data_IF_984734057815
#
_entry.id   IF_984734057815
#
_cell.length_a   1.000
_cell.length_b   1.000
_cell.length_c   1.000
_cell.angle_alpha   90.00
_cell.angle_beta   90.00
_cell.angle_gamma   90.00
#
_symmetry.space_group_name_H-M   'P 1'
#
loop_
_entity.id
_entity.type
_entity.pdbx_description
1 polymer ?
#
# COMPACT_ATOMS: atom_id res chain seq x y z
N UNK A 1 16.63 -43.05 12.10
CA UNK A 1 17.94 -42.27 11.18
C UNK A 1 16.96 -40.72 10.47
N UNK A 2 17.53 -39.85 10.52
CA UNK A 2 17.76 -38.74 10.18
C UNK A 2 18.05 -38.35 8.44
N UNK A 3 17.01 -37.80 7.56
CA UNK A 3 17.01 -37.61 6.55
C UNK A 3 18.02 -36.57 6.35
N UNK A 4 19.14 -36.28 5.28
CA UNK A 4 19.93 -35.22 4.46
C UNK A 4 18.96 -35.05 3.66
N UNK A 5 19.08 -33.97 3.10
CA UNK A 5 18.69 -32.91 2.05
C UNK A 5 19.69 -32.26 1.26
N UNK A 6 19.77 -31.83 -0.43
CA UNK A 6 20.54 -31.01 -1.15
C UNK A 6 19.59 -30.36 -1.63
N UNK A 7 20.16 -29.35 -1.92
CA UNK A 7 19.57 -28.68 -3.01
C UNK A 7 18.81 -28.81 -4.56
N UNK A 8 17.92 -28.21 -5.01
CA UNK A 8 17.50 -29.26 -6.28
C UNK A 8 17.90 -28.03 -6.91
N UNK A 9 18.85 -27.31 -6.97
CA UNK A 9 19.13 -25.70 -7.74
C UNK A 9 20.36 -25.90 -7.88
N UNK A 10 21.38 -25.37 -8.62
CA UNK A 10 22.61 -25.40 -9.02
C UNK A 10 23.38 -24.19 -7.86
N UNK A 11 22.56 -23.43 -7.13
CA UNK A 11 22.69 -21.79 -6.22
C UNK A 11 22.95 -23.19 -5.24
N UNK A 12 24.27 -23.55 -4.33
CA UNK A 12 24.75 -23.92 -3.48
C UNK A 12 24.75 -22.19 -1.94
N UNK A 13 24.72 -21.67 -2.39
CA UNK A 13 24.73 -20.30 -1.35
C UNK A 13 23.18 -20.01 -0.68
N UNK A 14 22.91 -19.88 1.04
CA UNK A 14 22.49 -18.97 1.77
C UNK A 14 21.40 -17.65 1.27
N UNK A 15 21.22 -17.27 0.11
CA UNK A 15 20.78 -16.44 -0.41
C UNK A 15 19.79 -15.78 -0.26
N UNK A 16 19.77 -14.37 -0.21
CA UNK A 16 17.65 -14.32 0.04
C UNK A 16 16.65 -14.44 -1.27
N UNK A 17 17.29 -14.81 -2.42
CA UNK A 17 16.88 -15.85 -3.31
C UNK A 17 16.45 -17.13 -3.06
N UNK A 18 17.17 -18.02 -2.51
CA UNK A 18 17.31 -19.48 -2.38
C UNK A 18 17.32 -20.44 -0.95
N UNK A 19 15.49 -18.90 -0.51
CA UNK A 19 15.17 -19.57 0.70
C UNK A 19 14.24 -20.92 0.69
N UNK A 20 14.41 -21.81 1.25
CA UNK A 20 13.30 -22.93 0.79
C UNK A 20 12.36 -23.51 2.13
N UNK A 21 11.49 -23.93 2.41
CA UNK A 21 10.87 -24.51 3.62
C UNK A 21 10.85 -25.97 3.02
N UNK A 22 10.72 -27.08 4.06
CA UNK A 22 10.62 -28.55 4.12
C UNK A 22 8.91 -28.79 3.75
N UNK A 23 8.50 -29.86 3.22
CA UNK A 23 7.64 -30.70 2.97
C UNK A 23 7.49 -31.94 2.82
N UNK A 24 6.81 -32.61 3.29
CA UNK A 24 6.78 -34.32 2.84
C UNK A 24 6.02 -34.10 1.68
N UNK A 25 6.48 -34.89 1.06
CA UNK A 25 5.51 -35.68 -0.15
C UNK A 25 4.27 -36.91 -0.09
N UNK A 26 3.70 -37.55 -0.78
CA UNK A 26 3.06 -38.73 -0.64
C UNK A 26 3.45 -39.36 -0.71
N UNK A 27 4.88 -39.58 -1.38
CA UNK A 27 5.71 -40.76 -0.90
C UNK A 27 6.69 -41.06 0.13
N UNK A 28 6.07 -40.29 1.11
CA UNK A 28 6.99 -40.36 2.20
C UNK A 28 8.14 -39.85 2.34
N UNK A 29 8.74 -39.04 1.46
CA UNK A 29 10.11 -38.57 1.61
C UNK A 29 10.03 -36.99 1.83
N UNK A 30 10.67 -36.32 2.56
CA UNK A 30 11.72 -34.78 2.84
C UNK A 30 11.92 -34.52 1.82
N UNK A 31 11.29 -32.81 1.18
CA UNK A 31 12.11 -32.33 0.16
C UNK A 31 12.14 -30.83 0.57
N UNK A 32 13.15 -30.10 0.08
CA UNK A 32 12.85 -28.83 -0.26
C UNK A 32 11.62 -28.06 -1.43
N UNK A 33 11.39 -27.24 -0.78
CA UNK A 33 10.01 -26.56 -1.95
C UNK A 33 10.77 -24.99 -1.54
N UNK A 34 11.10 -24.19 -2.92
CA UNK A 34 11.64 -23.01 -2.64
C UNK A 34 10.63 -21.79 -2.40
N UNK A 35 10.55 -21.01 -1.38
CA UNK A 35 9.63 -19.99 -1.08
C UNK A 35 10.01 -18.74 -2.24
N UNK A 36 8.56 -18.49 -2.44
CA UNK A 36 8.83 -16.93 -3.11
C UNK A 36 8.74 -15.76 -2.09
N UNK A 37 10.22 -14.93 -2.07
CA UNK A 37 9.68 -13.44 -1.41
C UNK A 37 8.77 -12.74 -0.84
N UNK A 38 8.89 -12.26 0.09
CA UNK A 38 7.00 -11.92 0.85
C UNK A 38 6.95 -10.63 0.14
N UNK A 39 5.28 -10.43 0.01
CA UNK A 39 5.25 -8.96 -0.94
C UNK A 39 4.56 -8.30 0.89
N UNK A 40 4.62 -7.02 0.28
CA UNK A 40 4.32 -6.11 0.89
C UNK A 40 3.29 -5.05 0.80
N UNK A 41 1.88 -4.91 1.50
CA UNK A 41 1.15 -3.97 1.23
C UNK A 41 1.72 -2.80 0.67
N UNK A 42 0.89 -1.64 -0.37
CA UNK A 42 1.35 -0.60 -0.37
C UNK A 42 1.18 0.65 1.03
N UNK A 43 2.61 1.66 1.06
CA UNK A 43 2.50 2.07 1.74
C UNK A 43 0.85 3.56 1.25
N UNK A 44 0.38 4.15 2.44
CA UNK A 44 0.26 5.70 2.20
C UNK A 44 0.86 6.49 1.57
N UNK A 45 0.67 7.16 0.96
CA UNK A 45 1.50 8.57 0.02
C UNK A 45 1.35 9.70 0.65
N UNK A 46 0.97 9.45 1.65
CA UNK A 46 0.99 10.85 2.44
C UNK A 46 1.74 11.18 3.47
N UNK A 47 2.84 10.25 3.33
CA UNK A 47 4.04 10.33 4.05
C UNK A 47 4.10 10.44 5.49
N UNK A 48 2.91 10.89 6.18
CA UNK A 48 2.82 11.41 7.65
C UNK A 48 2.29 10.09 8.13
N UNK A 49 1.76 8.82 7.95
CA UNK A 49 1.09 7.97 8.16
C UNK A 49 2.28 6.87 8.14
N UNK A 50 2.43 6.26 9.33
CA UNK A 50 3.24 5.28 9.77
C UNK A 50 2.68 3.75 9.15
N UNK A 51 1.22 3.22 8.35
CA UNK A 51 0.78 2.43 8.08
C UNK A 51 1.09 2.15 6.68
N UNK A 52 0.51 0.77 6.27
CA UNK A 52 0.27 0.06 5.23
C UNK A 52 -1.08 -0.19 4.73
N UNK A 53 -1.76 0.27 3.61
CA UNK A 53 -3.14 0.45 3.37
C UNK A 53 -3.43 -0.70 3.88
N UNK A 54 -4.90 -0.59 4.45
CA UNK A 54 -5.65 -1.88 4.46
C UNK A 54 -6.61 -2.36 3.72
N UNK A 55 -6.66 -3.54 3.27
CA UNK A 55 -7.50 -3.82 2.06
C UNK A 55 -7.15 -3.92 0.84
N UNK A 56 -5.50 -4.02 0.56
CA UNK A 56 -4.84 -3.76 -0.27
C UNK A 56 -3.92 -5.39 0.04
N UNK A 57 -4.12 -6.22 -1.09
CA UNK A 57 -3.19 -7.89 -0.76
C UNK A 57 -1.90 -7.26 -0.82
N UNK A 58 -0.93 -7.88 0.08
CA UNK A 58 0.63 -8.26 0.28
C UNK A 58 0.96 -8.80 -1.17
N UNK A 59 1.50 -8.67 -1.97
CA UNK A 59 1.85 -9.29 -2.87
C UNK A 59 3.04 -8.75 -3.81
N UNK A 60 3.97 -9.28 -4.34
CA UNK A 60 4.78 -9.18 -5.42
C UNK A 60 4.44 -8.30 -7.19
N UNK A 61 4.91 -7.36 -7.09
CA UNK A 61 4.38 -6.85 -8.49
C UNK A 61 3.98 -7.72 -9.25
N UNK A 62 4.84 -8.68 -9.66
CA UNK A 62 3.96 -9.58 -11.44
C UNK A 62 3.18 -10.61 -10.56
N UNK A 63 2.64 -10.85 -9.38
CA UNK A 63 1.42 -11.37 -8.90
C UNK A 63 0.52 -10.49 -9.17
N UNK A 64 0.72 -9.03 -8.65
CA UNK A 64 -0.16 -8.14 -8.73
C UNK A 64 -0.92 -7.66 -9.69
N UNK A 65 -0.21 -7.54 -10.86
CA UNK A 65 -0.58 -7.47 -12.15
C UNK A 65 -1.70 -8.30 -12.95
N UNK A 66 -1.56 -9.57 -12.41
CA UNK A 66 -2.51 -10.70 -12.37
C UNK A 66 -3.54 -10.55 -11.78
N UNK A 67 -3.73 -10.08 -10.30
CA UNK A 67 -5.06 -10.04 -9.32
C UNK A 67 -6.04 -9.50 -10.02
N UNK A 68 -7.08 -9.31 -9.61
CA UNK A 68 -8.33 -8.70 -10.39
C UNK A 68 -8.45 -7.32 -9.76
N UNK A 69 -9.24 -6.64 -10.27
CA UNK A 69 -9.28 -5.08 -9.80
C UNK A 69 -9.59 -4.42 -8.41
N UNK A 70 -10.73 -5.82 -7.89
CA UNK A 70 -11.10 -5.12 -6.07
C UNK A 70 -10.23 -5.62 -5.12
N UNK A 71 -8.82 -6.75 -5.84
CA UNK A 71 -7.88 -7.06 -4.69
C UNK A 71 -6.70 -5.89 -4.77
N UNK A 72 -6.38 -4.91 -5.70
CA UNK A 72 -5.71 -3.93 -5.46
C UNK A 72 -6.14 -3.00 -5.25
N UNK A 73 -7.56 -2.66 -5.23
CA UNK A 73 -8.36 -1.04 -4.65
C UNK A 73 -9.09 -0.76 -3.43
N UNK A 74 -9.08 0.13 -3.27
CA UNK A 74 -10.01 0.14 -2.28
C UNK A 74 -11.50 1.20 -2.51
N UNK A 75 -12.73 1.21 -2.53
CA UNK A 75 -13.81 1.73 -3.53
C UNK A 75 -14.24 3.44 -2.30
N UNK A 76 -13.02 3.58 -2.76
CA UNK A 76 -13.53 5.20 -2.36
C UNK A 76 -12.17 6.27 -3.08
N UNK A 77 -12.22 7.55 -3.21
CA UNK A 77 -11.65 8.58 -3.10
C UNK A 77 -10.37 8.27 -2.98
N UNK A 78 -9.17 8.65 -3.82
CA UNK A 78 -7.72 7.83 -3.57
C UNK A 78 -7.34 6.59 -3.05
N UNK A 79 -8.62 5.73 -3.09
CA UNK A 79 -8.40 4.20 -2.66
C UNK A 79 -7.09 3.44 -3.27
N UNK A 80 -6.40 2.89 -2.25
CA UNK A 80 -5.45 2.36 -2.53
C UNK A 80 -3.99 2.85 -3.14
N UNK A 81 -4.16 4.49 -2.59
CA UNK A 81 -3.09 5.11 -2.50
C UNK A 81 -2.73 5.81 -1.28
N UNK A 82 -4.16 6.35 -0.71
CA UNK A 82 -3.91 7.41 0.65
C UNK A 82 -4.84 6.95 1.26
N UNK A 83 -4.54 7.04 3.25
CA UNK A 83 -5.28 6.50 3.93
C UNK A 83 -6.62 7.08 4.19
N UNK A 84 -7.07 6.48 4.80
CA UNK A 84 -9.08 6.86 5.42
C UNK A 84 -8.81 8.38 5.97
N UNK A 85 -8.04 8.49 7.48
CA UNK A 85 -7.68 9.52 7.84
C UNK A 85 -7.11 10.83 6.83
N UNK A 86 -6.22 10.40 6.44
CA UNK A 86 -5.82 11.59 5.20
C UNK A 86 -6.65 11.81 4.41
N UNK A 87 -7.45 11.14 3.79
CA UNK A 87 -8.45 11.83 2.64
C UNK A 87 -9.31 12.63 3.55
N UNK A 88 -9.64 12.05 4.75
CA UNK A 88 -11.38 13.01 5.70
C UNK A 88 -10.05 14.12 6.24
N UNK A 89 -8.82 14.33 6.43
CA UNK A 89 -8.23 15.63 6.68
C UNK A 89 -7.96 16.52 5.69
N UNK A 90 -7.93 15.81 4.35
CA UNK A 90 -7.48 16.86 3.30
C UNK A 90 -8.96 17.37 2.57
N UNK A 91 -10.14 16.58 3.03
CA UNK A 91 -11.42 17.30 2.53
C UNK A 91 -12.03 18.18 3.48
N UNK A 92 -11.70 18.10 4.52
CA UNK A 92 -12.07 19.29 5.47
C UNK A 92 -11.05 20.51 5.62
N UNK A 93 -9.89 20.23 4.99
CA UNK A 93 -8.92 21.61 4.92
C UNK A 93 -9.18 22.05 3.66
N UNK A 94 -9.49 21.28 2.45
CA UNK A 94 -9.67 22.00 1.24
C UNK A 94 -11.24 22.55 1.20
N UNK A 95 -12.20 22.13 2.16
CA UNK A 95 -13.34 22.89 2.19
C UNK A 95 -12.94 24.01 3.04
N UNK A 96 -12.81 24.14 4.45
CA UNK A 96 -12.52 25.29 5.06
C UNK A 96 -11.27 26.65 4.53
N UNK A 97 -10.83 25.82 3.52
CA UNK A 97 -9.41 27.25 2.82
C UNK A 97 -10.42 27.99 1.62
N UNK A 98 -11.62 27.24 1.37
CA UNK A 98 -12.31 27.76 0.29
C UNK A 98 -13.18 28.59 1.06
N UNK A 99 -13.56 28.23 1.70
CA UNK A 99 -14.59 29.05 2.85
C UNK A 99 -14.01 30.38 2.84
N UNK A 100 -12.48 30.40 3.98
CA UNK A 100 -12.05 31.49 4.38
C UNK A 100 -11.70 32.43 2.93
N UNK A 101 -11.21 31.77 1.92
CA UNK A 101 -11.18 32.61 0.41
C UNK A 101 -12.44 33.43 -0.03
N UNK A 102 -13.55 33.06 0.26
CA UNK A 102 -14.44 33.58 -0.17
C UNK A 102 -14.68 34.99 1.07
N UNK A 103 -14.83 34.28 2.62
CA UNK A 103 -15.21 35.14 3.12
C UNK A 103 -13.96 36.49 2.84
N UNK A 104 -13.04 36.50 3.00
CA UNK A 104 -12.17 37.46 2.51
C UNK A 104 -12.01 37.86 1.31
N UNK A 105 -12.93 37.37 0.49
CA UNK A 105 -12.78 38.07 -1.16
C UNK A 105 -13.90 39.38 -0.69
N UNK A 106 -15.16 38.43 0.24
CA UNK A 106 -16.46 39.26 1.09
C UNK A 106 -16.06 40.73 1.08
N UNK A 107 -15.21 40.50 2.28
CA UNK A 107 -14.67 41.36 3.47
C UNK A 107 -13.95 42.84 2.45
N UNK A 108 -13.06 42.47 1.45
CA UNK A 108 -12.62 42.91 0.84
C UNK A 108 -13.90 44.13 -0.33
N UNK A 109 -14.20 43.60 -0.95
CA UNK A 109 -15.67 44.22 -1.82
C UNK A 109 -16.05 44.77 -0.52
N UNK A 110 -16.48 44.70 0.31
CA UNK A 110 -17.42 45.48 1.28
C UNK A 110 -16.59 46.87 1.78
N UNK A 111 -15.46 46.78 2.21
CA UNK A 111 -14.55 47.92 2.57
C UNK A 111 -13.69 48.87 1.17
N UNK A 112 -13.72 48.28 0.41
CA UNK A 112 -13.98 49.31 -1.07
C UNK A 112 -14.94 49.56 -1.31
N UNK A 113 -16.63 48.56 -1.04
CA UNK A 113 -17.72 50.20 -1.47
C UNK A 113 -17.94 50.68 -0.64
N UNK A 114 -17.85 51.08 0.66
CA UNK A 114 -17.34 51.89 1.92
C UNK A 114 -16.98 52.53 1.64
N UNK A 115 -15.89 52.71 1.57
CA UNK A 115 -14.75 54.01 1.07
C UNK A 115 -15.03 54.71 -0.32
N UNK A 116 -15.99 53.89 -1.04
CA UNK A 116 -16.11 54.52 -2.27
C UNK A 116 -17.51 55.41 -2.28
N UNK A 117 -18.20 55.72 -0.99
CA UNK A 117 -19.34 56.15 -0.44
C UNK A 117 -18.44 57.66 0.35
#
# INVERSE_FOLDING_TARGET
MVQHLTCCRRLSYNTASNKTRLSQTPGNRIIYLYTKKVGKAPKSACGVGPGRLQGVRAMRPKVLTRLSKMKKHISRAYGGSMCAKCIHDRTKRAFLIKEQKIIVKVLKTQTQSQKAK
#
